data_IF_191230452882
#
_entry.id   IF_191230452882
#
_cell.length_a   1.000
_cell.length_b   1.000
_cell.length_c   1.000
_cell.angle_alpha   90.00
_cell.angle_beta   90.00
_cell.angle_gamma   90.00
#
_symmetry.space_group_name_H-M   'P 1'
#
loop_
_entity.id
_entity.type
_entity.pdbx_description
1 polymer ?
#
# COMPACT_ATOMS: atom_id res chain seq x y z
N UNK A 1 15.96 -20.80 -17.90
CA UNK A 1 15.03 -20.25 -16.37
C UNK A 1 15.56 -19.78 -15.50
N UNK A 2 14.95 -18.66 -15.90
CA UNK A 2 15.97 -17.30 -15.19
C UNK A 2 15.23 -17.57 -13.51
N UNK A 3 16.42 -17.37 -12.60
CA UNK A 3 15.88 -17.42 -11.10
C UNK A 3 14.83 -16.24 -11.12
N UNK A 4 14.19 -16.53 -10.00
CA UNK A 4 12.96 -15.58 -9.73
C UNK A 4 14.12 -14.62 -9.24
N UNK A 5 13.80 -12.93 -9.47
CA UNK A 5 14.32 -12.01 -9.41
C UNK A 5 13.54 -12.16 -7.46
N UNK A 6 14.62 -12.16 -6.35
CA UNK A 6 14.29 -11.92 -5.07
C UNK A 6 13.34 -10.72 -4.43
N UNK A 7 12.14 -10.76 -3.80
CA UNK A 7 11.34 -10.14 -3.95
C UNK A 7 11.92 -9.11 -2.95
N UNK A 8 11.69 -7.72 -3.36
CA UNK A 8 11.94 -6.61 -3.13
C UNK A 8 11.82 -6.27 -1.48
N UNK A 9 12.65 -5.76 -0.58
CA UNK A 9 12.35 -5.88 0.75
C UNK A 9 12.49 -3.94 0.48
N UNK A 10 10.96 -3.94 1.37
CA UNK A 10 10.62 -2.40 1.59
C UNK A 10 11.08 -1.91 2.51
N UNK A 11 11.01 -0.79 3.05
CA UNK A 11 11.42 -0.29 4.30
C UNK A 11 11.44 1.57 4.86
N UNK A 12 10.80 1.69 5.85
CA UNK A 12 10.75 3.59 6.40
C UNK A 12 11.73 3.42 7.44
N UNK A 13 11.89 4.60 7.49
CA UNK A 13 12.49 5.07 9.19
C UNK A 13 10.87 5.42 9.80
N UNK A 14 11.36 4.98 10.67
CA UNK A 14 10.19 5.64 12.01
C UNK A 14 10.90 5.65 13.50
N UNK A 15 10.99 7.38 13.90
CA UNK A 15 11.25 7.47 14.67
C UNK A 15 12.91 7.52 14.43
N UNK A 16 13.83 6.74 15.47
CA UNK A 16 15.13 6.37 15.80
C UNK A 16 15.51 4.86 15.15
N UNK A 17 14.18 4.19 14.70
CA UNK A 17 14.37 3.37 13.91
C UNK A 17 14.09 2.91 12.29
N UNK A 18 14.24 1.54 11.83
CA UNK A 18 13.95 1.42 10.81
C UNK A 18 12.72 0.09 10.36
N UNK A 19 11.81 0.14 9.85
CA UNK A 19 10.97 -0.79 9.82
C UNK A 19 11.05 -1.30 8.45
N UNK A 20 11.35 -2.76 8.05
CA UNK A 20 11.48 -3.73 7.08
C UNK A 20 10.21 -4.54 6.84
N UNK A 21 9.82 -4.70 5.34
CA UNK A 21 8.75 -5.18 5.27
C UNK A 21 9.65 -6.18 3.96
N UNK A 22 9.58 -7.60 4.03
CA UNK A 22 9.94 -8.58 3.31
C UNK A 22 8.64 -8.91 2.19
N UNK A 23 9.11 -8.95 0.91
CA UNK A 23 7.92 -9.24 0.40
C UNK A 23 8.00 -10.95 0.06
N UNK A 24 9.37 -11.42 0.42
CA UNK A 24 9.43 -12.97 -0.22
C UNK A 24 8.58 -13.48 1.09
N UNK A 25 8.23 -13.49 2.39
CA UNK A 25 7.83 -13.92 3.67
C UNK A 25 6.53 -13.26 3.96
N UNK A 26 6.19 -12.12 3.69
CA UNK A 26 5.60 -11.40 4.09
C UNK A 26 4.94 -10.92 5.81
N UNK A 27 6.84 -10.62 5.97
CA UNK A 27 7.54 -10.38 7.31
C UNK A 27 7.68 -8.80 7.45
N UNK A 28 7.27 -7.84 8.62
CA UNK A 28 7.88 -7.42 9.17
C UNK A 28 8.69 -7.59 10.19
N UNK A 29 10.19 -6.86 9.85
CA UNK A 29 11.08 -6.95 11.20
C UNK A 29 11.48 -5.74 10.78
N UNK A 30 12.46 -5.60 12.24
CA UNK A 30 13.56 -4.04 12.43
C UNK A 30 14.61 -5.06 12.82
N UNK A 31 15.60 -3.71 13.10
CA UNK A 31 16.88 -3.77 13.04
C UNK A 31 17.14 -4.20 14.27
N UNK A 32 18.58 -4.57 15.19
CA UNK A 32 18.69 -4.42 16.79
C UNK A 32 19.67 -2.68 16.37
N UNK A 33 19.61 -1.99 17.72
CA UNK A 33 20.33 -0.73 17.54
C UNK A 33 21.64 -0.65 16.87
N UNK A 34 22.42 -1.14 17.18
CA UNK A 34 24.06 -0.98 16.52
C UNK A 34 23.85 -1.44 14.84
N UNK A 35 23.07 -1.99 14.46
CA UNK A 35 22.61 -2.91 13.03
C UNK A 35 21.61 -1.63 12.72
N UNK A 36 20.63 -1.30 13.23
CA UNK A 36 20.49 0.24 13.00
C UNK A 36 20.92 1.42 12.76
N UNK A 37 22.12 1.58 13.37
CA UNK A 37 23.05 2.66 13.20
C UNK A 37 24.35 2.60 12.05
N UNK A 38 24.37 1.40 11.97
CA UNK A 38 25.44 0.73 10.54
C UNK A 38 24.45 0.84 9.38
N UNK A 39 23.20 0.42 9.81
CA UNK A 39 22.50 1.12 8.23
C UNK A 39 22.28 2.21 8.33
N UNK A 40 21.54 3.18 8.64
CA UNK A 40 21.62 4.32 8.70
C UNK A 40 23.09 5.02 8.01
N UNK A 41 24.47 4.70 8.14
CA UNK A 41 25.54 5.18 8.11
C UNK A 41 25.56 4.40 6.32
N UNK A 42 25.36 3.58 6.02
CA UNK A 42 25.23 2.76 4.63
C UNK A 42 23.82 3.76 3.81
N UNK A 43 22.95 4.23 4.09
CA UNK A 43 21.91 4.71 3.59
C UNK A 43 22.74 6.22 3.17
N UNK A 44 23.00 7.07 4.22
CA UNK A 44 23.81 8.30 3.67
C UNK A 44 25.46 8.28 3.40
N UNK A 45 25.88 7.50 3.26
CA UNK A 45 27.12 7.08 2.66
C UNK A 45 27.00 6.23 1.05
N UNK A 46 25.75 6.12 0.75
CA UNK A 46 25.80 5.20 -0.22
C UNK A 46 26.27 3.63 0.17
N UNK A 47 25.70 2.73 -0.41
CA UNK A 47 26.05 1.07 0.03
C UNK A 47 27.41 0.84 -1.06
N UNK A 48 28.33 0.51 -0.39
CA UNK A 48 29.78 -0.22 -0.81
C UNK A 48 29.73 -1.26 -1.19
N UNK A 49 30.55 -2.10 -2.00
CA UNK A 49 30.94 -3.45 -1.85
C UNK A 49 30.86 -4.10 -0.62
N UNK A 50 31.75 -3.74 0.35
CA UNK A 50 31.58 -4.44 1.75
C UNK A 50 30.56 -4.63 2.83
N UNK A 51 29.65 -4.07 2.23
CA UNK A 51 28.09 -3.98 3.16
C UNK A 51 27.47 -5.09 2.40
N UNK A 52 27.79 -5.25 1.60
CA UNK A 52 27.23 -6.82 0.50
C UNK A 52 26.49 -7.95 1.25
N UNK A 53 27.81 -8.67 2.01
CA UNK A 53 27.74 -9.64 2.74
C UNK A 53 26.97 -9.24 4.26
N UNK A 54 27.15 -8.42 5.05
CA UNK A 54 26.56 -7.72 5.89
C UNK A 54 24.87 -7.23 5.77
N UNK A 55 24.48 -6.82 4.59
CA UNK A 55 23.05 -6.32 4.15
C UNK A 55 22.29 -7.94 4.25
N UNK A 56 23.00 -9.09 3.76
CA UNK A 56 22.77 -10.70 2.44
C UNK A 56 22.39 -11.01 4.10
N UNK A 57 23.11 -10.90 5.11
CA UNK A 57 23.37 -11.61 6.42
C UNK A 57 22.01 -11.60 6.95
N UNK A 58 21.33 -10.16 7.01
CA UNK A 58 19.70 -9.78 7.25
C UNK A 58 18.53 -9.50 6.44
N UNK A 59 18.85 -9.74 5.16
CA UNK A 59 17.92 -10.09 4.36
C UNK A 59 17.49 -9.41 3.63
N UNK A 60 18.53 -7.92 3.50
CA UNK A 60 18.48 -6.58 2.59
C UNK A 60 19.30 -5.92 1.48
N UNK A 61 19.33 -7.62 0.91
CA UNK A 61 20.30 -7.57 -0.61
C UNK A 61 19.33 -7.31 -1.71
N UNK A 62 17.91 -6.95 -1.36
CA UNK A 62 17.16 -6.06 -2.40
C UNK A 62 16.66 -5.07 -1.91
N UNK A 63 17.13 -4.06 -1.36
CA UNK A 63 16.34 -3.15 -1.07
C UNK A 63 15.63 -2.39 -2.10
N UNK A 64 14.15 -2.20 -1.51
CA UNK A 64 13.57 -1.29 -2.52
C UNK A 64 14.01 0.90 -2.22
N UNK A 65 13.55 1.06 -3.33
CA UNK A 65 13.87 2.61 -2.65
C UNK A 65 12.88 3.44 -2.35
N UNK A 66 13.26 3.99 -1.13
CA UNK A 66 12.34 5.01 -0.11
C UNK A 66 11.04 5.28 -1.01
N UNK A 67 9.72 5.05 -0.18
CA UNK A 67 8.54 5.49 -0.61
C UNK A 67 8.92 6.74 -0.89
N UNK A 68 8.98 7.70 0.10
CA UNK A 68 9.58 9.25 -0.09
C UNK A 68 10.25 9.84 -1.14
N UNK A 69 11.28 8.99 -1.44
CA UNK A 69 11.58 9.22 -2.62
C UNK A 69 11.33 9.31 -4.09
N UNK A 70 9.79 7.90 -4.03
CA UNK A 70 9.47 7.59 -5.32
C UNK A 70 7.73 8.63 -5.22
N UNK A 71 7.32 8.54 -4.59
CA UNK A 71 5.88 9.09 -4.19
C UNK A 71 5.66 10.22 -3.18
N UNK A 72 6.28 11.29 -3.02
CA UNK A 72 6.56 12.59 -1.92
C UNK A 72 4.70 12.94 -1.76
N UNK A 73 3.63 12.59 -2.54
CA UNK A 73 2.29 12.73 -2.45
C UNK A 73 1.77 11.70 -1.99
N UNK A 74 2.34 10.60 -1.82
CA UNK A 74 1.93 9.56 -0.53
C UNK A 74 2.53 9.61 0.43
N UNK A 75 3.07 10.72 1.37
CA UNK A 75 3.81 10.67 2.51
C UNK A 75 2.37 11.50 3.09
N UNK A 76 2.10 12.31 2.36
CA UNK A 76 1.36 13.23 3.21
C UNK A 76 -0.33 13.53 2.17
N UNK A 77 -1.57 12.62 2.80
CA UNK A 77 -2.22 12.98 1.93
C UNK A 77 -3.06 13.96 2.61
N UNK A 78 -3.60 14.66 1.74
CA UNK A 78 -4.01 15.80 1.95
C UNK A 78 -5.98 15.65 2.45
N UNK A 79 -6.45 14.95 1.96
CA UNK A 79 -7.84 14.81 1.88
C UNK A 79 -8.23 13.36 2.24
N UNK A 80 -9.86 13.27 2.71
CA UNK A 80 -10.02 11.88 2.48
C UNK A 80 -11.51 12.35 1.87
N UNK A 81 -11.83 10.67 1.01
CA UNK A 81 -13.29 11.05 0.29
C UNK A 81 -14.18 10.78 1.06
N UNK A 82 -14.01 10.14 1.80
CA UNK A 82 -14.91 9.66 3.52
C UNK A 82 -14.98 10.70 3.98
N UNK A 83 -14.39 11.83 4.31
CA UNK A 83 -14.59 12.97 5.36
C UNK A 83 -15.49 14.35 4.42
N UNK A 84 -15.35 14.13 3.27
CA UNK A 84 -16.23 15.05 2.03
C UNK A 84 -17.53 14.00 1.67
N UNK A 85 -18.66 14.49 2.66
CA UNK A 85 -19.49 13.82 2.22
C UNK A 85 -20.43 14.69 0.69
N UNK A 86 -19.85 14.37 -0.43
CA UNK A 86 -20.61 14.63 -1.46
C UNK A 86 -21.71 13.90 -1.95
N UNK A 87 -22.60 14.18 -2.28
CA UNK A 87 -23.44 13.88 -2.82
C UNK A 87 -24.11 12.14 -3.45
N UNK A 88 -22.91 11.78 -3.61
CA UNK A 88 -22.77 10.67 -4.61
C UNK A 88 -22.79 9.30 -4.30
N UNK A 89 -23.94 9.10 -4.39
CA UNK A 89 -24.72 7.80 -4.34
C UNK A 89 -24.18 6.96 -5.24
N UNK A 90 -23.41 5.95 -4.05
CA UNK A 90 -22.96 4.91 -5.68
C UNK A 90 -24.56 3.73 -5.85
N UNK A 91 -24.32 3.89 -7.44
CA UNK A 91 -25.48 3.21 -7.83
C UNK A 91 -25.38 1.22 -7.19
N UNK A 92 -26.58 0.66 -7.62
CA UNK A 92 -26.70 -0.37 -6.75
C UNK A 92 -25.91 -1.64 -7.59
N UNK A 93 -25.36 -1.10 -8.63
CA UNK A 93 -24.48 -2.29 -10.14
C UNK A 93 -23.23 -1.90 -9.45
N UNK A 94 -22.83 -0.93 -8.82
CA UNK A 94 -21.71 -0.49 -8.66
C UNK A 94 -21.49 -0.90 -6.93
N UNK A 95 -22.46 -1.13 -6.19
CA UNK A 95 -21.92 -1.58 -5.00
C UNK A 95 -22.02 -3.43 -5.02
N UNK A 96 -22.95 -3.89 -6.14
CA UNK A 96 -22.82 -5.16 -6.38
C UNK A 96 -21.73 -5.69 -6.63
N UNK A 97 -20.96 -4.65 -8.11
CA UNK A 97 -19.29 -4.92 -8.22
C UNK A 97 -18.45 -4.66 -6.97
N UNK A 98 -18.38 -3.90 -5.84
CA UNK A 98 -17.68 -3.48 -4.90
C UNK A 98 -18.05 -4.82 -4.19
N UNK A 99 -19.15 -5.44 -3.96
CA UNK A 99 -19.31 -6.99 -2.80
C UNK A 99 -18.24 -7.79 -3.87
N UNK A 100 -19.11 -8.20 -5.32
CA UNK A 100 -17.93 -9.26 -5.82
C UNK A 100 -16.76 -8.72 -5.60
N UNK A 101 -15.95 -7.81 -6.00
CA UNK A 101 -14.54 -7.68 -6.08
C UNK A 101 -14.48 -7.63 -5.03
N UNK A 102 -14.45 -7.45 -3.57
CA UNK A 102 -14.27 -7.85 -1.90
C UNK A 102 -14.33 -9.00 -1.88
N UNK A 103 -15.03 -9.91 -2.48
CA UNK A 103 -15.28 -11.14 -2.14
C UNK A 103 -13.85 -12.18 -2.68
N UNK A 104 -13.38 -12.00 -4.03
CA UNK A 104 -12.22 -12.17 -4.83
C UNK A 104 -11.27 -11.81 -4.15
N UNK A 105 -10.95 -10.19 -3.59
CA UNK A 105 -9.68 -9.77 -3.24
C UNK A 105 -9.45 -10.73 -1.45
N UNK A 106 -10.33 -11.03 -1.18
CA UNK A 106 -10.39 -11.53 0.15
C UNK A 106 -9.67 -12.60 0.08
N UNK A 107 -10.11 -13.26 -0.88
CA UNK A 107 -9.33 -15.07 -1.18
C UNK A 107 -8.40 -14.93 -1.87
N UNK A 108 -8.23 -13.94 -2.57
CA UNK A 108 -6.39 -13.59 -3.09
C UNK A 108 -5.25 -13.17 -1.47
N UNK A 109 -6.34 -12.27 -0.95
CA UNK A 109 -5.19 -12.20 0.57
C UNK A 109 -5.36 -13.03 1.02
N UNK A 110 -6.18 -14.09 1.50
CA UNK A 110 -5.75 -15.47 2.21
C UNK A 110 -4.98 -16.11 1.69
N UNK A 111 -4.69 -16.18 0.37
CA UNK A 111 -4.37 -17.36 -0.42
C UNK A 111 -2.82 -17.53 -0.94
N UNK A 112 -2.85 -15.91 -1.39
CA UNK A 112 -1.42 -15.77 -2.11
C UNK A 112 -0.57 -14.76 -1.24
N UNK A 113 0.89 -14.37 -1.18
CA UNK A 113 1.54 -13.39 -0.66
C UNK A 113 1.19 -12.03 -1.51
N UNK A 114 2.09 -11.55 -0.42
CA UNK A 114 1.36 -10.03 -0.95
C UNK A 114 1.91 -9.35 -2.29
N UNK A 115 3.58 -9.90 -2.45
CA UNK A 115 4.01 -10.00 -3.57
C UNK A 115 3.69 -10.53 -4.37
N UNK A 116 2.89 -11.84 -4.95
CA UNK A 116 2.50 -12.28 -6.26
C UNK A 116 0.76 -11.52 -6.31
N UNK A 117 0.59 -10.62 -5.21
CA UNK A 117 -0.97 -9.63 -5.78
C UNK A 117 -0.49 -8.89 -5.85
N UNK A 118 0.78 -8.21 -5.81
CA UNK A 118 0.96 -6.59 -6.32
C UNK A 118 1.64 -7.08 -7.65
N UNK A 119 1.96 -7.98 -8.06
CA UNK A 119 2.25 -8.23 -9.61
C UNK A 119 1.40 -8.47 -10.36
N UNK A 120 -0.07 -8.41 -10.05
CA UNK A 120 -1.07 -8.63 -10.37
C UNK A 120 -1.52 -7.95 -11.24
N UNK A 121 -1.24 -6.24 -10.53
CA UNK A 121 -1.56 -5.15 -10.73
C UNK A 121 -1.29 -4.54 -12.10
N UNK A 122 -2.70 -4.37 -13.19
CA UNK A 122 -2.65 -3.84 -14.62
C UNK A 122 -1.76 -2.86 -14.37
N UNK A 123 -1.13 -2.49 -15.43
CA UNK A 123 -0.48 -1.12 -15.75
C UNK A 123 -1.42 -0.79 -16.56
N UNK A 124 -1.76 0.95 -16.32
CA UNK A 124 -2.76 1.64 -17.02
C UNK A 124 -2.42 2.99 -17.30
N UNK A 125 -3.01 3.02 -18.29
CA UNK A 125 -2.99 4.98 -18.87
C UNK A 125 -3.85 5.32 -17.91
N UNK A 126 -3.32 6.26 -17.57
CA UNK A 126 -4.36 7.49 -16.67
C UNK A 126 -5.10 7.99 -17.61
N UNK A 127 -6.52 8.05 -17.19
CA UNK A 127 -7.60 8.96 -17.80
C UNK A 127 -7.21 10.75 -17.27
N UNK A 128 -8.33 11.16 -17.62
CA UNK A 128 -8.32 12.93 -17.79
C UNK A 128 -8.25 12.98 -15.83
N UNK A 129 -7.48 13.62 -14.99
CA UNK A 129 -7.85 14.04 -13.60
C UNK A 129 -9.40 13.86 -12.79
N UNK A 130 -10.11 14.65 -13.96
CA UNK A 130 -11.42 15.28 -13.48
C UNK A 130 -12.26 13.12 -13.50
N UNK A 131 -12.03 12.59 -14.67
CA UNK A 131 -12.77 11.79 -14.54
C UNK A 131 -12.10 10.37 -13.75
N UNK A 132 -10.73 10.58 -13.44
CA UNK A 132 -10.42 9.98 -12.13
C UNK A 132 -11.21 9.94 -10.81
N UNK A 133 -11.28 11.54 -10.61
CA UNK A 133 -11.92 12.01 -9.39
C UNK A 133 -13.39 11.29 -9.10
N UNK A 134 -13.90 11.73 -10.55
CA UNK A 134 -15.73 11.27 -10.29
C UNK A 134 -15.78 9.77 -9.76
N UNK A 135 -14.88 8.79 -10.85
CA UNK A 135 -14.59 7.40 -10.56
C UNK A 135 -13.74 6.92 -9.42
N UNK A 136 -13.34 7.65 -8.43
CA UNK A 136 -12.80 7.81 -7.10
C UNK A 136 -14.04 7.80 -6.11
N UNK A 137 -14.68 8.81 -6.50
CA UNK A 137 -16.01 8.87 -5.29
C UNK A 137 -17.20 7.88 -5.58
N UNK A 138 -16.97 7.55 -6.81
CA UNK A 138 -18.21 6.60 -7.17
C UNK A 138 -17.38 5.30 -6.47
N UNK A 139 -16.23 5.14 -6.51
CA UNK A 139 -15.48 3.73 -5.75
C UNK A 139 -16.01 3.80 -4.49
N UNK A 140 -15.43 4.80 -3.84
CA UNK A 140 -15.50 5.04 -2.34
C UNK A 140 -16.53 4.78 -1.57
N UNK A 141 -17.64 5.32 -2.26
CA UNK A 141 -19.08 5.30 -2.00
C UNK A 141 -19.56 3.86 -2.46
N UNK A 142 -19.55 3.19 -3.55
CA UNK A 142 -19.75 1.50 -3.60
C UNK A 142 -19.03 1.11 -2.20
N UNK A 143 -17.82 1.01 -2.12
CA UNK A 143 -16.95 0.26 -1.15
C UNK A 143 -17.06 0.48 -0.11
N UNK A 144 -17.79 1.48 0.51
CA UNK A 144 -18.50 2.04 1.88
C UNK A 144 -19.49 1.53 2.24
N UNK A 145 -20.34 1.24 1.00
CA UNK A 145 -21.34 0.30 1.43
C UNK A 145 -21.51 -1.23 1.29
N UNK A 146 -20.28 -1.65 0.42
CA UNK A 146 -20.02 -2.62 0.20
C UNK A 146 -19.67 -3.79 1.37
N UNK A 147 -18.76 -2.88 2.22
CA UNK A 147 -17.99 -3.34 3.23
C UNK A 147 -18.97 -3.19 4.39
N UNK A 148 -20.68 -3.30 4.70
CA UNK A 148 -21.43 -3.59 5.45
C UNK A 148 -21.61 -5.17 5.53
N UNK A 149 -21.25 -5.29 4.35
CA UNK A 149 -21.88 -7.33 4.14
C UNK A 149 -20.23 -8.04 4.61
N UNK A 150 -19.34 -7.22 4.57
CA UNK A 150 -18.37 -8.08 5.25
C UNK A 150 -18.04 -8.02 6.61
N UNK A 151 -17.43 -8.59 7.77
CA UNK A 151 -16.59 -8.32 8.67
C UNK A 151 -15.52 -9.31 9.15
N UNK A 152 -14.47 -9.04 9.97
CA UNK A 152 -12.84 -9.62 10.36
C UNK A 152 -12.01 -8.78 10.15
N UNK A 153 -10.66 -9.56 10.42
CA UNK A 153 -9.39 -8.06 10.53
C UNK A 153 -8.62 -8.23 9.05
N UNK A 154 -8.96 -8.65 8.29
CA UNK A 154 -7.85 -9.03 6.92
C UNK A 154 -8.66 -7.51 6.00
N UNK A 155 -9.57 -7.16 6.55
CA UNK A 155 -10.55 -5.85 6.03
C UNK A 155 -9.98 -4.81 5.04
N UNK A 156 -8.74 -4.63 5.67
CA UNK A 156 -7.79 -3.29 4.94
C UNK A 156 -7.50 -3.66 3.86
N UNK A 157 -6.46 -4.81 3.81
CA UNK A 157 -5.45 -5.20 2.25
C UNK A 157 -7.01 -5.92 1.72
N UNK A 158 -7.46 -6.70 2.00
CA UNK A 158 -8.64 -6.88 0.97
C UNK A 158 -9.73 -5.65 0.33
N UNK A 159 -9.97 -5.11 1.10
CA UNK A 159 -10.77 -3.87 0.47
C UNK A 159 -9.70 -2.75 -0.40
N UNK A 160 -8.55 -2.56 -0.20
CA UNK A 160 -7.53 -2.01 -0.72
C UNK A 160 -7.12 -2.42 -1.93
N UNK A 161 -7.08 -4.01 -2.46
CA UNK A 161 -6.90 -4.60 -3.52
C UNK A 161 -8.26 -4.62 -4.26
N UNK A 162 -9.15 -5.03 -3.41
CA UNK A 162 -10.67 -4.82 -4.53
C UNK A 162 -10.50 -3.55 -5.43
N UNK A 163 -10.61 -2.45 -4.18
CA UNK A 163 -10.73 -1.06 -4.76
C UNK A 163 -9.28 -0.31 -5.92
N UNK A 164 -8.23 -1.13 -5.44
CA UNK A 164 -7.51 -0.77 -6.60
C UNK A 164 -7.62 -1.37 -7.84
N UNK A 165 -7.87 -2.96 -7.82
CA UNK A 165 -8.27 -2.98 -9.38
C UNK A 165 -9.37 -2.67 -9.61
N UNK A 166 -10.68 -2.04 -9.60
CA UNK A 166 -12.04 -1.83 -9.85
C UNK A 166 -11.77 -0.46 -10.69
N UNK A 167 -10.62 0.62 -9.74
CA UNK A 167 -10.04 1.46 -10.20
C UNK A 167 -9.31 1.64 -11.14
N UNK A 168 -8.45 0.43 -11.50
CA UNK A 168 -7.68 0.25 -12.00
C UNK A 168 -8.25 0.31 -13.55
N UNK A 169 -9.30 -1.15 -13.70
CA UNK A 169 -10.52 -1.04 -14.87
C UNK A 169 -11.61 0.17 -15.43
N UNK A 170 -11.54 1.42 -14.30
CA UNK A 170 -11.90 2.05 -14.61
C UNK A 170 -10.36 3.54 -15.40
N UNK A 171 -9.43 3.19 -15.82
CA UNK A 171 -8.18 3.69 -15.60
C UNK A 171 -7.99 4.81 -14.96
N UNK A 172 -7.86 4.44 -13.81
CA UNK A 172 -7.58 5.17 -12.81
C UNK A 172 -6.10 5.38 -12.01
N UNK A 173 -4.82 6.01 -11.75
CA UNK A 173 -4.31 5.92 -11.44
C UNK A 173 -4.18 5.86 -9.56
N UNK A 174 -4.93 4.97 -9.20
CA UNK A 174 -4.85 4.33 -7.86
C UNK A 174 -3.86 3.63 -7.47
N UNK A 175 -3.54 4.04 -6.28
CA UNK A 175 -2.16 3.21 -6.18
C UNK A 175 -2.75 2.75 -4.31
N UNK A 176 -2.25 1.61 -4.09
CA UNK A 176 -2.42 0.71 -2.97
C UNK A 176 -1.44 1.05 -2.00
N UNK A 177 -1.44 1.70 -0.90
CA UNK A 177 -0.71 2.45 0.49
C UNK A 177 -0.85 1.53 1.31
N UNK A 178 0.45 0.71 1.83
CA UNK A 178 0.72 0.07 2.69
C UNK A 178 1.62 1.01 3.84
N UNK A 179 0.91 1.32 5.40
CA UNK A 179 2.20 2.38 6.27
C UNK A 179 1.97 1.35 7.46
N UNK A 180 2.98 1.85 8.62
CA UNK A 180 3.01 1.33 9.62
C UNK A 180 3.59 2.41 10.64
N UNK A 181 3.05 2.01 11.94
CA UNK A 181 3.59 3.26 12.93
C UNK A 181 4.14 2.32 14.63
N UNK A 182 4.23 3.10 15.53
CA UNK A 182 4.65 2.78 16.65
C UNK A 182 3.68 3.29 17.78
N UNK A 183 3.33 2.27 18.42
CA UNK A 183 3.41 0.78 18.61
C UNK A 183 2.93 0.22 17.22
N UNK A 184 3.88 -0.86 16.82
CA UNK A 184 3.78 -1.57 15.81
C UNK A 184 2.11 -1.99 15.64
N UNK A 185 1.79 -1.36 14.56
CA UNK A 185 0.56 -1.67 13.34
C UNK A 185 0.78 -1.54 12.12
N UNK A 186 0.09 -2.34 11.38
CA UNK A 186 0.03 -2.03 9.76
C UNK A 186 -0.98 -1.94 9.39
N UNK A 187 -1.39 -0.43 8.31
CA UNK A 187 -2.50 -0.59 7.75
C UNK A 187 -2.36 -0.55 6.21
N UNK A 188 -3.25 -0.74 5.53
CA UNK A 188 -3.81 -0.43 3.74
C UNK A 188 -4.78 -0.16 3.35
N UNK A 189 -4.27 1.33 2.73
CA UNK A 189 -5.55 2.34 2.37
C UNK A 189 -4.96 2.23 0.92
N UNK A 190 -5.91 2.71 -0.22
CA UNK A 190 -5.84 3.16 -1.61
C UNK A 190 -6.00 4.78 -1.59
N UNK A 191 -5.08 5.82 -2.16
CA UNK A 191 -5.39 6.70 -2.95
C UNK A 191 -5.32 7.28 -4.31
N UNK A 192 -5.73 8.17 -4.52
CA UNK A 192 -5.74 8.63 -6.02
C UNK A 192 -4.94 10.17 -5.90
N UNK A 193 -3.73 9.95 -6.23
CA UNK A 193 -2.74 11.30 -5.68
C UNK A 193 -2.61 11.69 -4.38
N UNK A 194 -3.12 12.52 -3.81
CA UNK A 194 -3.18 12.96 -2.53
C UNK A 194 -4.63 12.72 -1.48
N UNK A 195 -5.80 12.24 -2.54
CA UNK A 195 -6.57 11.68 -1.86
C UNK A 195 -6.67 10.06 -1.23
N UNK A 196 -7.43 9.90 0.08
CA UNK A 196 -7.67 8.54 0.43
C UNK A 196 -9.04 8.44 0.00
N UNK A 197 -8.89 6.95 -0.38
CA UNK A 197 -10.32 6.84 -0.57
C UNK A 197 -10.96 5.47 0.36
N UNK A 198 -10.14 4.70 0.86
CA UNK A 198 -10.61 4.07 1.74
C UNK A 198 -10.86 4.12 3.31
N UNK A 199 -10.14 5.13 3.94
CA UNK A 199 -10.28 5.56 5.19
C UNK A 199 -10.55 7.32 5.81
N UNK A 200 -10.77 7.52 6.78
CA UNK A 200 -10.60 8.66 7.22
C UNK A 200 -9.06 9.27 6.53
N UNK A 201 -9.09 10.97 7.12
CA UNK A 201 -7.46 10.90 7.11
C UNK A 201 -6.86 10.88 8.45
N UNK A 202 -7.62 11.17 9.14
CA UNK A 202 -6.60 11.08 10.89
C UNK A 202 -6.70 9.61 11.46
N UNK A 203 -7.21 8.50 10.35
CA UNK A 203 -6.82 7.14 10.67
C UNK A 203 -5.67 6.86 9.81
N UNK A 204 -5.14 7.60 8.74
CA UNK A 204 -4.10 7.60 7.47
C UNK A 204 -3.28 7.84 8.29
N UNK A 205 -3.01 9.15 8.60
CA UNK A 205 -2.29 10.40 9.33
C UNK A 205 -1.05 9.79 10.27
N UNK A 206 -1.33 8.81 11.06
CA UNK A 206 0.05 8.65 11.99
C UNK A 206 0.47 7.13 11.66
N UNK A 207 0.66 6.96 10.00
CA UNK A 207 0.88 5.67 9.66
C UNK A 207 1.84 6.43 8.91
N UNK A 208 3.08 6.19 8.76
CA UNK A 208 4.56 5.97 8.01
C UNK A 208 4.61 4.82 6.65
N UNK A 209 4.62 5.60 5.00
CA UNK A 209 4.06 4.11 4.06
C UNK A 209 5.55 3.54 3.95
N UNK A 210 5.23 2.15 4.02
CA UNK A 210 6.27 1.61 4.07
C UNK A 210 6.52 1.04 1.77
N UNK A 211 4.99 0.83 1.42
CA UNK A 211 5.17 -0.36 0.17
C UNK A 211 3.80 1.36 -0.76
N UNK A 212 4.16 0.86 -1.59
CA UNK A 212 3.11 1.61 -2.64
C UNK A 212 3.19 1.30 -4.17
N UNK A 213 1.97 0.73 -4.51
CA UNK A 213 1.60 -0.61 -6.07
C UNK A 213 0.27 0.39 -6.87
#
# INVERSE_FOLDING_TARGET
MGKPASAATYWCRTGNGFIFLDLASDRYFTLEPSAADRFSLIIHRGQEAADEDWLAARGLHNLARPVDQIFPEAIAPTSSYLDSPGAEKASAVDTIRAIYALALARRHVRKLRLGQILSTFPQIEPLPTEEQRSAGRSAAAAFKRARRYFSGVDECLGCGVAMRRVLAGKGCDARLVVGVTLPFAAHCWVQLGSAVLTDPLDVVLPYTPILIA
#
